data_IF_083326965319
#
_entry.id   IF_083326965319
#
_cell.length_a   1.000
_cell.length_b   1.000
_cell.length_c   1.000
_cell.angle_alpha   90.00
_cell.angle_beta   90.00
_cell.angle_gamma   90.00
#
_symmetry.space_group_name_H-M   'P 1'
#
loop_
_entity.id
_entity.type
_entity.pdbx_description
1 polymer ?
#
# COMPACT_ATOMS: atom_id res chain seq x y z
N UNK A 1 -24.52 10.00 16.04
CA UNK A 1 -23.44 11.10 15.00
C UNK A 1 -21.82 10.84 14.97
N UNK A 2 -22.01 11.01 14.09
CA UNK A 2 -20.21 10.15 13.61
C UNK A 2 -19.65 11.56 14.18
N UNK A 3 -18.36 11.89 14.98
CA UNK A 3 -18.01 13.47 15.13
C UNK A 3 -17.05 13.58 13.99
N UNK A 4 -17.62 15.11 13.39
CA UNK A 4 -16.91 15.74 12.32
C UNK A 4 -15.39 15.55 12.65
N UNK A 5 -14.75 15.84 14.18
CA UNK A 5 -13.51 16.00 14.18
C UNK A 5 -12.73 14.77 14.15
N UNK A 6 -13.67 13.52 13.90
CA UNK A 6 -12.39 12.36 13.77
C UNK A 6 -12.39 12.32 12.17
N UNK A 7 -12.76 12.51 10.90
CA UNK A 7 -12.25 12.81 10.03
C UNK A 7 -11.52 13.59 9.44
N UNK A 8 -11.78 14.84 9.63
CA UNK A 8 -10.35 15.93 9.63
C UNK A 8 -9.06 15.41 10.23
N UNK A 9 -9.35 14.95 11.61
CA UNK A 9 -8.03 14.51 11.93
C UNK A 9 -7.72 13.25 11.06
N UNK A 10 -8.44 11.90 10.53
CA UNK A 10 -7.94 11.32 9.82
C UNK A 10 -7.48 11.66 9.16
N UNK A 11 -7.38 12.33 7.99
CA UNK A 11 -7.17 12.86 6.76
C UNK A 11 -6.05 13.35 6.93
N UNK A 12 -5.76 14.74 7.92
CA UNK A 12 -4.44 14.98 8.53
C UNK A 12 -3.78 13.80 8.21
N UNK A 13 -4.00 13.04 8.99
CA UNK A 13 -2.75 11.68 9.22
C UNK A 13 -2.54 10.63 7.87
N UNK A 14 -3.66 10.64 7.41
CA UNK A 14 -2.95 9.25 6.35
C UNK A 14 -3.31 10.08 4.87
N UNK A 15 -3.23 11.29 4.95
CA UNK A 15 -3.05 12.01 3.36
C UNK A 15 -1.67 12.05 2.95
N UNK A 16 -0.99 12.59 4.11
CA UNK A 16 0.51 12.43 4.01
C UNK A 16 1.09 11.08 3.58
N UNK A 17 0.74 10.34 4.55
CA UNK A 17 1.31 8.74 4.68
C UNK A 17 1.04 8.49 3.03
N UNK A 18 -0.31 8.19 2.39
CA UNK A 18 -0.84 7.68 1.38
C UNK A 18 0.07 8.54 -0.06
N UNK A 19 0.22 9.99 0.13
CA UNK A 19 0.88 10.81 -0.08
C UNK A 19 2.59 10.78 -0.59
N UNK A 20 3.09 10.02 0.27
CA UNK A 20 4.41 9.90 0.45
C UNK A 20 4.38 8.29 0.14
N UNK A 21 3.47 7.54 0.17
CA UNK A 21 3.62 6.15 -0.37
C UNK A 21 3.35 5.76 -2.31
N UNK A 22 2.59 6.75 -2.68
CA UNK A 22 3.06 6.60 -4.41
C UNK A 22 4.10 6.56 -4.95
N UNK A 23 4.60 7.55 -4.82
CA UNK A 23 6.45 7.73 -5.43
C UNK A 23 6.90 6.48 -5.15
N UNK A 24 7.01 5.90 -3.76
CA UNK A 24 7.81 4.36 -3.45
C UNK A 24 7.11 2.95 -4.28
N UNK A 25 5.66 2.94 -4.31
CA UNK A 25 4.89 2.16 -5.22
C UNK A 25 5.57 2.14 -6.58
N UNK A 26 5.38 3.29 -6.97
CA UNK A 26 6.27 3.50 -8.68
C UNK A 26 7.63 3.30 -8.62
N UNK A 27 8.79 3.54 -7.77
CA UNK A 27 9.78 3.13 -7.53
C UNK A 27 9.77 1.89 -8.10
N UNK A 28 9.07 0.60 -6.81
CA UNK A 28 9.60 -0.76 -6.96
C UNK A 28 8.82 -0.77 -7.96
N UNK A 29 8.17 -0.39 -8.83
CA UNK A 29 7.14 -0.69 -9.85
C UNK A 29 7.87 -0.94 -11.27
N UNK A 30 8.77 0.07 -11.29
CA UNK A 30 9.70 0.46 -12.00
C UNK A 30 10.92 -0.24 -11.76
N UNK A 31 11.38 -1.01 -10.57
CA UNK A 31 12.33 -1.50 -10.49
C UNK A 31 12.19 -3.34 -11.01
N UNK A 32 10.56 -3.58 -10.84
CA UNK A 32 10.49 -4.97 -11.08
C UNK A 32 10.10 -5.09 -12.26
N UNK A 33 9.63 -3.67 -13.52
CA UNK A 33 9.79 -4.20 -14.58
C UNK A 33 11.19 -4.07 -15.15
N UNK A 34 11.81 -3.33 -14.50
CA UNK A 34 13.62 -3.46 -15.21
C UNK A 34 14.28 -4.91 -15.07
N UNK A 35 14.24 -6.08 -13.91
CA UNK A 35 14.05 -6.79 -13.56
C UNK A 35 14.29 -8.06 -14.59
N UNK A 36 15.85 -9.09 -14.81
CA UNK A 36 15.67 -9.44 -15.72
C UNK A 36 15.99 -11.06 -15.30
N UNK A 37 16.25 -11.47 -14.11
CA UNK A 37 16.53 -12.36 -13.08
C UNK A 37 16.26 -12.33 -11.35
N UNK A 38 16.20 -13.67 -10.85
CA UNK A 38 15.85 -13.58 -9.57
C UNK A 38 16.79 -12.70 -8.83
N UNK A 39 18.25 -12.43 -8.84
CA UNK A 39 19.00 -11.38 -8.07
C UNK A 39 18.21 -9.81 -8.31
N UNK A 40 17.67 -9.14 -9.03
CA UNK A 40 16.97 -8.44 -9.76
C UNK A 40 15.78 -8.21 -9.00
N UNK A 41 15.24 -9.34 -8.93
CA UNK A 41 13.92 -9.07 -8.68
C UNK A 41 14.06 -9.37 -6.83
N UNK A 42 14.72 -10.00 -6.54
CA UNK A 42 14.99 -9.94 -4.73
C UNK A 42 15.37 -8.72 -4.59
N UNK A 43 16.09 -8.26 -5.22
CA UNK A 43 16.59 -6.40 -5.19
C UNK A 43 15.32 -5.93 -5.10
N UNK A 44 14.29 -6.22 -5.59
CA UNK A 44 13.19 -4.81 -5.85
C UNK A 44 12.01 -5.27 -4.36
N UNK A 45 12.07 -6.78 -4.42
CA UNK A 45 11.46 -7.05 -2.80
C UNK A 45 11.98 -6.60 -1.57
N UNK A 46 12.83 -6.25 -1.96
CA UNK A 46 13.89 -5.90 -0.68
C UNK A 46 13.98 -4.45 -0.05
N UNK A 47 13.54 -3.35 -1.77
CA UNK A 47 13.26 -1.83 -1.26
C UNK A 47 11.98 -2.02 -1.03
N UNK A 48 10.81 -2.80 -1.32
CA UNK A 48 9.37 -3.00 -1.26
C UNK A 48 9.46 -3.51 0.81
N UNK A 49 10.21 -4.25 1.00
CA UNK A 49 9.98 -4.99 2.40
C UNK A 49 10.61 -3.33 3.45
N UNK A 50 11.49 -3.27 3.50
CA UNK A 50 12.46 -1.63 3.68
C UNK A 50 11.09 -0.91 4.02
N UNK A 51 10.31 -0.71 3.00
CA UNK A 51 9.27 0.46 2.72
C UNK A 51 8.53 0.17 3.57
N UNK A 52 7.36 -1.28 3.62
CA UNK A 52 6.64 -1.80 4.40
C UNK A 52 7.11 -1.48 5.77
N UNK A 53 8.83 -1.80 6.45
CA UNK A 53 8.98 -1.71 7.67
C UNK A 53 8.91 -0.41 7.42
N UNK A 54 9.20 1.09 7.15
CA UNK A 54 9.08 1.87 7.79
C UNK A 54 8.14 2.31 7.81
N UNK A 55 6.91 2.27 6.84
CA UNK A 55 5.56 2.54 7.13
C UNK A 55 4.87 2.07 8.32
N UNK A 56 5.18 0.53 8.59
CA UNK A 56 4.76 -0.21 9.69
C UNK A 56 5.62 0.20 11.16
N UNK A 57 6.59 0.47 11.14
CA UNK A 57 7.63 1.17 12.18
C UNK A 57 7.52 2.45 12.82
N UNK A 58 6.40 2.96 12.26
CA UNK A 58 5.91 3.84 13.08
C UNK A 58 5.25 3.28 14.23
N UNK A 59 4.84 2.01 14.35
CA UNK A 59 4.20 1.61 15.62
C UNK A 59 5.12 1.06 16.24
N UNK A 60 6.22 1.13 16.81
CA UNK A 60 6.48 0.86 18.45
C UNK A 60 5.62 -0.63 18.52
N UNK A 61 5.57 -1.52 17.83
CA UNK A 61 4.74 -2.91 18.93
C UNK A 61 6.02 -2.90 20.43
N UNK A 62 4.69 -3.44 21.13
CA UNK A 62 5.77 -3.84 22.24
C UNK A 62 6.94 -4.62 21.72
N UNK A 63 7.56 -5.01 22.48
CA UNK A 63 9.04 -5.56 22.58
C UNK A 63 9.09 -6.96 22.40
N UNK A 64 7.60 -7.75 22.36
CA UNK A 64 7.65 -9.26 22.40
C UNK A 64 6.91 -9.83 21.07
N UNK A 65 6.59 -9.08 20.06
CA UNK A 65 6.45 -9.44 18.82
C UNK A 65 7.68 -10.39 18.16
N UNK A 66 7.78 -11.40 18.40
CA UNK A 66 8.58 -12.71 17.89
C UNK A 66 9.47 -12.17 16.32
N UNK A 67 10.63 -11.39 16.30
CA UNK A 67 11.06 -11.30 15.41
C UNK A 67 10.96 -12.15 13.95
N UNK A 68 9.86 -12.13 13.50
CA UNK A 68 9.41 -13.10 12.90
C UNK A 68 10.33 -12.80 11.24
N UNK A 69 11.40 -13.80 11.06
CA UNK A 69 12.46 -14.16 9.99
C UNK A 69 12.40 -12.92 9.14
N UNK A 70 13.27 -12.12 9.39
CA UNK A 70 12.81 -10.66 8.68
C UNK A 70 13.77 -11.03 7.30
N UNK A 71 14.04 -11.82 7.11
CA UNK A 71 14.42 -12.49 5.55
C UNK A 71 12.87 -12.12 4.22
N UNK A 72 13.66 -11.52 3.54
CA UNK A 72 12.43 -11.08 2.18
C UNK A 72 12.50 -12.21 1.65
N UNK A 73 10.89 -13.01 1.34
CA UNK A 73 11.01 -14.12 0.48
C UNK A 73 11.36 -14.28 -0.76
N UNK A 74 12.41 -15.30 -0.40
CA UNK A 74 13.41 -15.42 -1.77
C UNK A 74 12.78 -15.50 -3.07
N UNK A 75 12.11 -14.70 -3.99
CA UNK A 75 11.05 -14.95 -5.13
C UNK A 75 12.30 -15.77 -6.07
N UNK A 76 11.95 -16.66 -6.92
CA UNK A 76 12.32 -17.09 -8.27
C UNK A 76 11.65 -16.28 -9.89
N UNK A 77 12.71 -15.80 -10.19
CA UNK A 77 12.11 -14.87 -11.35
C UNK A 77 11.50 -15.66 -12.29
N UNK A 78 10.06 -15.51 -13.04
CA UNK A 78 9.88 -15.79 -14.09
C UNK A 78 8.98 -14.65 -15.11
N UNK A 79 8.40 -14.68 -16.01
CA UNK A 79 7.68 -14.05 -16.84
C UNK A 79 6.23 -13.71 -16.18
N UNK A 80 6.12 -14.88 -15.94
CA UNK A 80 4.55 -14.45 -15.55
C UNK A 80 4.92 -14.14 -14.01
N UNK A 81 5.36 -14.56 -13.01
CA UNK A 81 5.73 -13.87 -11.48
C UNK A 81 6.28 -12.32 -11.86
N UNK A 82 6.51 -12.09 -12.91
CA UNK A 82 6.84 -10.80 -13.07
C UNK A 82 6.12 -9.60 -13.45
N UNK A 83 5.09 -10.27 -14.37
CA UNK A 83 3.88 -9.48 -14.84
C UNK A 83 2.43 -9.49 -13.77
N UNK A 84 2.98 -10.88 -12.86
CA UNK A 84 1.31 -10.71 -11.62
C UNK A 84 1.80 -9.82 -10.74
N UNK A 85 3.18 -9.87 -10.53
CA UNK A 85 3.96 -8.54 -9.51
C UNK A 85 3.10 -7.23 -10.16
N UNK A 86 4.00 -7.09 -11.21
CA UNK A 86 3.66 -5.47 -12.08
C UNK A 86 1.98 -5.02 -12.18
N UNK A 87 1.12 -6.10 -12.43
CA UNK A 87 -0.39 -5.94 -12.24
C UNK A 87 -0.74 -5.56 -10.79
N UNK A 88 0.00 -6.45 -9.78
CA UNK A 88 -0.50 -6.39 -8.19
C UNK A 88 0.12 -4.63 -7.88
N UNK A 89 0.95 -4.08 -7.74
CA UNK A 89 1.58 -3.10 -8.12
C UNK A 89 0.95 -2.14 -8.56
N UNK A 90 0.40 -2.30 -10.32
CA UNK A 90 -0.20 -1.21 -11.43
C UNK A 90 -1.90 -1.04 -10.26
N UNK A 91 -2.20 -2.02 -10.02
CA UNK A 91 -3.76 -2.39 -9.24
C UNK A 91 -3.99 -1.42 -7.89
N UNK A 92 -2.64 -1.41 -6.70
CA UNK A 92 -2.29 -0.82 -5.97
C UNK A 92 -1.65 0.58 -5.75
N UNK A 93 -1.53 1.19 -6.86
CA UNK A 93 -0.96 2.21 -7.28
C UNK A 93 -2.34 2.90 -7.72
N UNK A 94 -3.04 3.16 -8.72
CA UNK A 94 -4.19 2.85 -8.69
C UNK A 94 -5.78 2.85 -7.48
N UNK A 95 -5.50 2.29 -7.01
CA UNK A 95 -6.22 2.01 -5.42
C UNK A 95 -5.90 3.51 -4.49
N UNK A 96 -4.78 3.33 -4.43
CA UNK A 96 -3.66 3.97 -3.78
C UNK A 96 -4.20 5.96 -4.25
N UNK A 97 -4.12 6.36 -5.49
CA UNK A 97 -4.21 7.70 -6.11
C UNK A 97 -5.60 7.66 -6.11
N UNK A 98 -6.69 6.51 -6.31
CA UNK A 98 -8.11 7.02 -6.20
C UNK A 98 -8.38 7.19 -4.83
N UNK A 99 -8.08 6.39 -3.31
CA UNK A 99 -8.29 6.85 -2.54
C UNK A 99 -7.64 7.99 -1.66
N UNK A 100 -6.37 8.44 -2.49
CA UNK A 100 -5.95 10.15 -1.99
C UNK A 100 -6.93 10.92 -2.87
N UNK A 101 -7.06 10.46 -3.94
CA UNK A 101 -8.45 11.71 -4.58
C UNK A 101 -9.45 11.87 -4.22
N UNK A 102 -10.47 10.74 -3.02
CA UNK A 102 -11.40 10.41 -2.10
C UNK A 102 -11.22 11.37 -1.00
N UNK A 103 -9.65 11.20 -0.44
CA UNK A 103 -9.54 11.93 0.57
C UNK A 103 -9.83 13.21 0.67
N UNK A 104 -8.84 13.99 -0.32
CA UNK A 104 -8.99 15.38 -0.71
C UNK A 104 -10.17 15.61 -1.39
N UNK A 105 -10.89 14.89 -2.05
CA UNK A 105 -12.03 15.74 -2.39
C UNK A 105 -13.39 15.77 -1.19
N UNK A 106 -13.14 14.88 -0.16
CA UNK A 106 -14.05 14.68 1.07
C UNK A 106 -14.02 15.43 2.31
N UNK A 107 -14.98 15.84 2.45
CA UNK A 107 -15.15 16.66 3.81
C UNK A 107 -15.26 15.73 5.12
N UNK A 108 -16.00 14.22 4.70
CA UNK A 108 -16.44 13.66 5.68
C UNK A 108 -16.51 12.09 5.34
N UNK A 109 -17.16 11.31 6.34
CA UNK A 109 -16.92 9.64 5.75
C UNK A 109 -17.71 9.80 4.66
N UNK A 110 -18.80 9.90 5.27
CA UNK A 110 -20.15 9.29 4.10
C UNK A 110 -19.88 9.98 2.44
N UNK A 111 -18.92 11.26 2.39
CA UNK A 111 -18.54 11.66 1.12
C UNK A 111 -17.30 10.80 0.48
N UNK A 112 -16.31 10.23 1.37
CA UNK A 112 -15.16 9.34 1.39
C UNK A 112 -15.91 8.11 0.73
N UNK A 113 -16.99 7.49 1.62
CA UNK A 113 -16.85 6.03 1.01
C UNK A 113 -18.03 5.87 -0.19
N UNK A 114 -18.67 7.23 -0.46
CA UNK A 114 -19.22 7.17 -2.01
C UNK A 114 -18.28 7.65 -2.67
N UNK A 115 -17.75 8.47 -2.56
CA UNK A 115 -16.53 8.24 -3.48
C UNK A 115 -15.71 7.21 -3.42
N UNK A 116 -15.30 6.26 -2.99
CA UNK A 116 -14.27 4.99 -2.87
C UNK A 116 -15.26 3.77 -3.58
N UNK A 117 -16.52 3.70 -3.68
CA UNK A 117 -17.21 3.24 -4.03
C UNK A 117 -17.13 3.76 -5.42
N UNK A 118 -17.85 4.78 -6.18
CA UNK A 118 -17.74 4.75 -7.41
C UNK A 118 -16.41 5.00 -7.95
N UNK A 119 -15.35 4.73 -7.47
CA UNK A 119 -13.92 4.92 -7.61
C UNK A 119 -13.98 2.79 -8.00
N UNK A 120 -14.60 1.93 -7.11
CA UNK A 120 -14.43 0.92 -7.59
C UNK A 120 -13.72 0.04 -6.80
N UNK A 121 -13.02 0.83 -5.16
CA UNK A 121 -12.51 0.27 -4.46
C UNK A 121 -12.70 0.40 -3.06
N UNK A 122 -13.75 -1.21 -3.57
CA UNK A 122 -14.49 -1.73 -2.56
C UNK A 122 -13.54 -2.08 -1.32
N UNK A 123 -13.70 -1.35 0.35
CA UNK A 123 -12.73 -2.22 1.34
C UNK A 123 -13.31 -4.09 0.94
N UNK A 124 -12.36 -4.75 0.80
CA UNK A 124 -12.65 -6.53 0.91
C UNK A 124 -12.01 -6.42 1.94
N UNK A 125 -13.66 -6.64 2.92
CA UNK A 125 -14.21 -7.23 4.38
C UNK A 125 -13.52 -8.28 3.82
N UNK A 126 -12.66 -8.78 5.00
CA UNK A 126 -12.22 -10.57 4.91
C UNK A 126 -14.17 -10.59 5.77
N UNK A 127 -14.55 -11.95 5.01
CA UNK A 127 -15.66 -12.10 5.15
C UNK A 127 -16.05 -13.01 6.60
N UNK A 128 -16.89 -12.01 7.57
CA UNK A 128 -17.18 -12.51 9.00
C UNK A 128 -17.76 -13.56 8.67
N UNK A 129 -17.08 -15.29 8.95
CA UNK A 129 -17.29 -15.87 9.54
C UNK A 129 -17.35 -15.58 11.21
#
# INVERSE_FOLDING_TARGET
>A
MQDPHTFAQMKAKILPAITASLPNLEKIKSCVNASKNSEDLNGCVDIMMAFQKKMMGGAAGPANVPEHNTQSPRMKWSAELKERILADLSQSIKNTTAAKGCLESSSNNAQMSSCMEAAGIKRQQPPRR
#
